data_IF_928745405624
#
_entry.id   IF_928745405624
#
_cell.length_a   1.000
_cell.length_b   1.000
_cell.length_c   1.000
_cell.angle_alpha   90.00
_cell.angle_beta   90.00
_cell.angle_gamma   90.00
#
_symmetry.space_group_name_H-M   'P 1'
#
loop_
_entity.id
_entity.type
_entity.pdbx_description
1 polymer ?
#
# COMPACT_ATOMS: atom_id res chain seq x y z
N UNK A 1 -11.46 14.02 -8.81
CA UNK A 1 -10.67 12.78 -8.72
C UNK A 1 -10.68 11.72 -7.36
N UNK A 2 -11.28 10.03 -7.99
CA UNK A 2 -11.55 9.29 -6.74
C UNK A 2 -10.31 8.43 -6.25
N UNK A 3 -10.36 8.05 -5.62
CA UNK A 3 -8.89 7.33 -4.60
C UNK A 3 -8.79 5.97 -5.45
N UNK A 4 -9.63 5.16 -5.83
CA UNK A 4 -9.87 4.20 -6.70
C UNK A 4 -9.37 4.42 -8.32
N UNK A 5 -9.68 5.27 -9.08
CA UNK A 5 -8.96 5.69 -10.12
C UNK A 5 -7.31 5.99 -10.28
N UNK A 6 -7.25 7.10 -9.18
CA UNK A 6 -5.59 7.47 -9.05
C UNK A 6 -5.01 5.81 -8.95
N UNK A 7 -5.38 5.09 -7.97
CA UNK A 7 -4.86 3.76 -7.66
C UNK A 7 -4.54 2.80 -8.69
N UNK A 8 -5.41 2.67 -9.79
CA UNK A 8 -5.36 1.96 -11.29
C UNK A 8 -4.47 2.77 -11.67
N UNK A 9 -4.88 3.61 -12.18
CA UNK A 9 -3.82 5.11 -13.19
C UNK A 9 -2.53 4.60 -12.47
N UNK A 10 -1.93 4.90 -11.24
CA UNK A 10 -1.06 4.90 -10.82
C UNK A 10 -0.13 3.20 -11.11
N UNK A 11 -1.01 2.56 -11.11
CA UNK A 11 -0.08 1.35 -11.68
C UNK A 11 -0.26 0.27 -10.54
N UNK A 12 -0.77 0.68 -9.10
CA UNK A 12 -0.88 0.16 -7.93
C UNK A 12 -1.57 -1.22 -7.74
N UNK A 13 -2.21 -1.85 -8.41
CA UNK A 13 -2.86 -3.03 -8.56
C UNK A 13 -1.72 -4.32 -8.50
N UNK A 14 -0.73 -3.85 -9.33
CA UNK A 14 0.15 -5.15 -9.72
C UNK A 14 1.00 -4.88 -8.98
N UNK A 15 1.56 -3.92 -7.94
CA UNK A 15 1.87 -3.88 -6.70
C UNK A 15 1.52 -4.23 -5.78
N UNK A 16 -0.10 -3.83 -5.28
CA UNK A 16 -0.60 -4.30 -4.59
C UNK A 16 -0.96 -6.65 -4.19
N UNK A 17 -1.07 -7.12 -5.97
CA UNK A 17 -0.64 -8.28 -5.51
C UNK A 17 0.42 -8.90 -5.28
N UNK A 18 1.54 -7.94 -5.28
CA UNK A 18 2.85 -8.68 -4.82
C UNK A 18 3.18 -8.00 -2.94
N UNK A 19 2.80 -7.74 -2.91
CA UNK A 19 2.77 -7.43 -1.16
C UNK A 19 2.64 -8.84 -0.59
N UNK A 20 3.57 -9.15 0.38
CA UNK A 20 3.54 -10.26 1.28
C UNK A 20 3.10 -10.46 2.03
N UNK A 21 3.65 -8.83 2.68
CA UNK A 21 3.90 -8.32 4.25
C UNK A 21 3.50 -7.12 4.29
N UNK A 22 3.25 -6.30 5.68
CA UNK A 22 3.19 -4.72 5.63
C UNK A 22 4.93 -4.54 5.32
N UNK A 23 5.52 -5.35 6.35
CA UNK A 23 7.26 -4.43 6.04
C UNK A 23 7.65 -5.41 4.79
N UNK A 24 7.20 -5.40 3.50
CA UNK A 24 7.66 -5.79 2.36
C UNK A 24 8.37 -4.46 1.70
N UNK A 25 9.62 -4.46 0.65
CA UNK A 25 10.34 -3.45 0.01
C UNK A 25 8.92 -3.08 -1.19
N UNK A 26 7.90 -3.55 -1.28
CA UNK A 26 6.93 -3.72 -2.57
C UNK A 26 5.79 -2.90 -1.33
N UNK A 27 5.19 -2.41 -0.48
CA UNK A 27 4.58 -1.56 0.56
C UNK A 27 5.48 -0.72 0.24
N UNK A 28 6.75 -0.60 0.78
CA UNK A 28 7.29 0.94 0.57
C UNK A 28 7.20 1.38 -0.81
N UNK A 29 7.37 1.04 -1.90
CA UNK A 29 7.17 1.56 -3.01
C UNK A 29 6.12 1.98 -3.35
N UNK A 30 5.03 1.38 -2.72
CA UNK A 30 3.41 1.62 -3.16
C UNK A 30 3.24 3.37 -2.23
N UNK A 31 3.94 3.32 -1.38
CA UNK A 31 4.10 4.91 -0.65
C UNK A 31 4.79 5.55 -1.22
N UNK A 32 5.71 5.07 -1.59
CA UNK A 32 6.45 6.79 -2.72
C UNK A 32 5.51 6.34 -3.45
N UNK A 33 5.27 5.77 -3.91
CA UNK A 33 4.19 6.36 -5.93
C UNK A 33 3.36 7.58 -5.17
N UNK A 34 2.78 6.78 -4.29
CA UNK A 34 1.52 7.81 -3.52
C UNK A 34 1.64 9.21 -2.54
N UNK A 35 3.32 9.43 -1.96
CA UNK A 35 3.37 10.37 -1.49
C UNK A 35 5.05 10.78 -1.65
N UNK A 36 5.59 10.34 -2.76
CA UNK A 36 6.99 10.68 -3.11
C UNK A 36 7.93 10.30 -1.83
N UNK A 37 7.35 9.51 -0.59
CA UNK A 37 8.40 9.09 0.70
C UNK A 37 7.26 7.77 1.32
N UNK A 38 8.17 8.08 2.57
CA UNK A 38 7.51 7.12 3.56
C UNK A 38 6.86 7.32 4.56
N UNK A 39 5.97 8.89 4.35
CA UNK A 39 5.52 9.31 5.18
C UNK A 39 4.53 8.78 5.70
N UNK A 40 4.63 8.42 7.33
CA UNK A 40 3.38 7.95 8.04
C UNK A 40 3.39 6.15 7.81
N UNK A 41 4.52 5.42 6.95
CA UNK A 41 4.95 4.08 7.28
C UNK A 41 4.52 3.47 8.32
N UNK A 42 4.70 3.71 9.26
CA UNK A 42 4.37 2.52 10.64
C UNK A 42 2.97 2.71 10.93
N UNK A 43 2.40 3.67 11.15
CA UNK A 43 1.15 4.11 10.92
C UNK A 43 0.17 3.05 9.82
N UNK A 44 0.74 3.33 8.48
CA UNK A 44 -0.02 2.28 7.59
C UNK A 44 0.43 1.03 7.55
N UNK A 45 1.49 0.37 7.96
CA UNK A 45 2.11 -0.82 8.36
C UNK A 45 0.63 -1.31 9.29
N UNK A 46 0.66 -0.55 10.49
CA UNK A 46 -0.12 -0.98 11.73
C UNK A 46 -1.90 -1.03 11.08
N UNK A 47 -1.90 0.00 9.96
CA UNK A 47 -3.22 -0.55 9.16
C UNK A 47 -2.97 -1.47 8.81
N UNK A 48 -2.51 -1.71 7.47
CA UNK A 48 -2.06 -2.81 6.81
C UNK A 48 -2.56 -4.19 7.40
N UNK A 49 -1.44 -4.30 8.74
CA UNK A 49 -1.55 -5.71 9.30
C UNK A 49 -3.02 -5.95 9.78
N UNK A 50 -3.75 -4.91 10.39
CA UNK A 50 -5.09 -4.99 10.84
C UNK A 50 -6.11 -5.14 10.08
N UNK A 51 -6.29 -4.98 8.48
CA UNK A 51 -6.79 -5.54 7.72
C UNK A 51 -6.52 -6.84 7.30
N UNK A 52 -5.20 -7.08 6.75
CA UNK A 52 -4.98 -8.82 7.07
C UNK A 52 -5.61 -9.52 8.19
N UNK A 53 -5.88 -9.49 9.13
CA UNK A 53 -6.39 -10.16 10.52
C UNK A 53 -8.01 -10.66 10.05
N UNK A 54 -8.61 -9.54 9.48
CA UNK A 54 -10.05 -9.70 9.11
C UNK A 54 -10.44 -10.93 7.32
N UNK A 55 -9.38 -10.50 6.61
CA UNK A 55 -9.65 -11.21 5.75
C UNK A 55 -9.31 -12.42 5.70
N UNK A 56 -10.59 -13.54 6.06
CA UNK A 56 -10.56 -14.80 5.69
C UNK A 56 -10.74 -15.66 4.34
#
# INVERSE_FOLDING_TARGET
MSDGWYWQRAGLNSLGDKVLQADDSVFELILRRINGGLNGLKVRQTLYKRALEVLQ
#
